data_IF_075695824693
#
_entry.id   IF_075695824693
#
_cell.length_a   1.000
_cell.length_b   1.000
_cell.length_c   1.000
_cell.angle_alpha   90.00
_cell.angle_beta   90.00
_cell.angle_gamma   90.00
#
_symmetry.space_group_name_H-M   'P 1'
#
loop_
_entity.id
_entity.type
_entity.pdbx_description
1 polymer ?
#
# COMPACT_ATOMS: atom_id res chain seq x y z
N UNK A 1 0.68 33.41 4.18
CA UNK A 1 1.68 33.95 2.99
C UNK A 1 1.77 33.81 1.53
N UNK A 2 1.74 33.59 0.62
CA UNK A 2 1.98 33.70 -1.07
C UNK A 2 3.08 32.70 -0.66
N UNK A 3 2.32 31.18 -1.26
CA UNK A 3 3.47 30.02 -1.30
C UNK A 3 3.62 29.65 -2.99
N UNK A 4 4.41 29.39 -3.50
CA UNK A 4 4.77 29.33 -4.71
C UNK A 4 5.06 27.52 -4.79
N UNK A 5 4.40 26.06 -5.08
CA UNK A 5 4.79 25.25 -5.31
C UNK A 5 5.33 24.53 -6.50
N UNK A 6 6.33 24.16 -6.72
CA UNK A 6 6.55 23.22 -7.75
C UNK A 6 6.11 21.80 -7.34
N UNK A 7 6.25 21.10 -8.11
CA UNK A 7 5.62 19.43 -7.91
C UNK A 7 4.60 18.95 -6.95
N UNK A 8 3.48 20.25 -7.28
CA UNK A 8 2.57 20.09 -6.63
C UNK A 8 1.51 18.95 -6.93
N UNK A 9 1.75 18.46 -8.04
CA UNK A 9 0.71 17.16 -8.31
C UNK A 9 1.81 16.09 -7.93
N UNK A 10 2.64 15.96 -7.24
CA UNK A 10 3.13 14.68 -6.67
C UNK A 10 2.64 13.90 -5.70
N UNK A 11 3.03 12.97 -5.38
CA UNK A 11 2.75 12.10 -3.39
C UNK A 11 2.89 13.09 -2.77
N UNK A 12 3.78 13.64 -2.53
CA UNK A 12 4.00 14.95 -1.23
C UNK A 12 3.49 16.32 -1.97
N UNK A 13 3.17 16.65 -2.98
CA UNK A 13 2.84 17.67 -3.45
C UNK A 13 1.47 18.10 -3.24
N UNK A 14 0.70 16.71 -3.51
CA UNK A 14 -0.51 17.12 -3.14
C UNK A 14 -1.04 17.80 -2.00
N UNK A 15 -0.36 16.47 -0.91
CA UNK A 15 -0.17 17.01 0.30
C UNK A 15 0.09 17.80 1.06
N UNK A 16 0.64 18.56 0.64
CA UNK A 16 1.61 19.74 0.64
C UNK A 16 0.59 20.93 0.63
N UNK A 17 0.13 21.34 -1.02
CA UNK A 17 -1.03 21.86 -1.17
C UNK A 17 -2.02 22.23 -0.50
N UNK A 18 -2.67 20.79 0.24
CA UNK A 18 -4.02 20.50 1.05
C UNK A 18 -3.38 21.09 2.22
N UNK A 19 -2.51 20.72 3.34
CA UNK A 19 -1.57 21.07 4.45
C UNK A 19 -1.77 22.78 4.14
N UNK A 20 -1.01 23.74 3.22
CA UNK A 20 -0.60 24.98 3.20
C UNK A 20 -2.07 25.83 3.09
N UNK A 21 -2.67 25.25 2.77
CA UNK A 21 -4.08 25.98 2.13
C UNK A 21 -4.95 26.21 3.49
N UNK A 22 -4.88 24.66 3.94
CA UNK A 22 -5.61 24.36 5.11
C UNK A 22 -4.72 25.71 6.46
N UNK A 23 -3.62 25.38 6.36
CA UNK A 23 -2.67 26.31 7.31
C UNK A 23 -3.23 28.03 7.23
N UNK A 24 -3.89 28.16 5.56
CA UNK A 24 -4.49 29.63 5.56
C UNK A 24 -2.88 30.22 4.64
N UNK A 25 -2.26 29.24 3.91
CA UNK A 25 -1.89 29.53 2.63
C UNK A 25 -2.53 30.32 1.60
N UNK A 26 -1.59 31.33 0.90
CA UNK A 26 -2.02 31.43 -0.60
C UNK A 26 -1.01 30.65 -0.98
N UNK A 27 -1.90 29.41 -2.42
CA UNK A 27 -0.77 28.41 -2.47
C UNK A 27 -1.31 29.12 -4.51
N UNK A 28 0.49 29.22 -4.89
CA UNK A 28 0.67 29.15 -6.40
C UNK A 28 1.01 27.74 -6.46
N UNK A 29 0.47 26.50 -7.33
CA UNK A 29 0.81 25.57 -7.87
C UNK A 29 1.79 25.42 -9.63
N UNK A 30 3.03 25.21 -9.75
CA UNK A 30 3.24 24.74 -10.85
C UNK A 30 2.52 23.20 -11.39
N UNK A 31 2.18 23.85 -12.57
CA UNK A 31 1.75 22.68 -13.52
C UNK A 31 2.34 22.73 -14.83
N UNK A 32 2.35 21.50 -15.34
CA UNK A 32 2.78 20.69 -16.85
C UNK A 32 1.42 20.49 -17.57
N UNK A 33 0.28 20.46 -17.35
CA UNK A 33 -0.93 20.53 -18.54
C UNK A 33 -2.25 21.41 -17.84
N UNK A 34 -3.30 21.05 -18.60
CA UNK A 34 -4.59 21.52 -17.96
C UNK A 34 -5.03 20.62 -17.29
N UNK A 35 -5.09 18.82 -17.49
CA UNK A 35 -5.60 18.12 -16.62
C UNK A 35 -4.74 18.52 -15.05
N UNK A 36 -3.64 18.49 -15.35
CA UNK A 36 -2.83 18.94 -13.50
C UNK A 36 -3.61 20.27 -12.52
N UNK A 37 -4.06 21.07 -13.75
CA UNK A 37 -4.16 22.52 -13.24
C UNK A 37 -5.54 22.36 -13.02
N UNK A 38 -6.80 21.36 -13.18
CA UNK A 38 -8.10 21.12 -12.46
C UNK A 38 -7.97 20.18 -11.47
N UNK A 39 -6.40 19.40 -11.26
CA UNK A 39 -6.22 18.65 -10.00
C UNK A 39 -5.80 19.96 -8.61
N UNK A 40 -4.98 20.67 -9.20
CA UNK A 40 -4.51 21.69 -8.35
C UNK A 40 -5.59 22.76 -7.54
N UNK A 41 -6.60 22.85 -8.52
CA UNK A 41 -7.68 23.92 -8.24
C UNK A 41 -8.91 22.68 -7.26
N UNK A 42 -8.69 21.77 -7.14
CA UNK A 42 -9.69 21.12 -6.38
C UNK A 42 -8.76 20.83 -5.23
N UNK A 43 -7.54 20.90 -4.67
CA UNK A 43 -6.66 20.86 -3.79
C UNK A 43 -6.95 22.42 -3.01
N UNK A 44 -7.51 23.76 -3.98
CA UNK A 44 -7.44 25.45 -3.36
C UNK A 44 -6.40 25.92 -3.41
N UNK A 45 -5.90 25.25 -4.65
CA UNK A 45 -4.44 25.86 -4.93
C UNK A 45 -4.85 26.71 -6.99
N UNK A 46 -4.36 27.98 -6.93
CA UNK A 46 -4.21 28.39 -8.12
C UNK A 46 -2.76 27.84 -9.03
N UNK A 47 -3.60 27.27 -10.11
CA UNK A 47 -2.36 26.72 -11.30
C UNK A 47 -1.74 27.68 -11.74
N UNK A 48 -0.39 27.20 -12.16
CA UNK A 48 0.76 28.39 -13.11
C UNK A 48 1.07 27.27 -13.72
N UNK A 49 0.77 28.01 -14.89
CA UNK A 49 0.98 26.92 -16.72
C UNK A 49 3.12 27.17 -16.91
N UNK A 50 3.59 26.50 -16.67
CA UNK A 50 5.04 26.88 -16.75
C UNK A 50 6.02 25.86 -16.22
N UNK A 51 7.40 25.85 -17.37
CA UNK A 51 8.43 25.02 -16.93
C UNK A 51 9.25 25.07 -16.13
N UNK A 52 9.65 24.42 -15.21
CA UNK A 52 11.12 24.51 -14.20
C UNK A 52 12.15 24.72 -15.06
N UNK A 53 12.24 24.60 -16.32
CA UNK A 53 13.65 24.64 -17.21
C UNK A 53 13.47 26.27 -18.25
N UNK A 54 12.23 27.11 -17.91
CA UNK A 54 11.92 28.38 -18.41
C UNK A 54 12.26 29.21 -17.13
N UNK A 55 13.74 29.70 -17.08
CA UNK A 55 13.89 30.47 -16.33
C UNK A 55 13.20 32.14 -16.40
N UNK A 56 12.67 32.61 -17.68
CA UNK A 56 12.02 33.84 -17.55
C UNK A 56 10.63 33.71 -17.14
N UNK A 57 9.68 32.63 -17.51
CA UNK A 57 8.53 32.29 -17.66
C UNK A 57 8.21 32.18 -15.41
N UNK A 58 9.14 31.26 -15.31
CA UNK A 58 9.43 31.11 -13.81
C UNK A 58 9.60 32.31 -12.94
N UNK A 59 10.84 33.32 -13.20
CA UNK A 59 10.48 34.10 -12.66
C UNK A 59 9.70 35.28 -12.34
N UNK A 60 8.77 35.48 -13.83
CA UNK A 60 7.22 36.17 -13.59
C UNK A 60 6.45 35.59 -12.48
N UNK A 61 6.25 33.93 -12.48
CA UNK A 61 5.73 33.17 -12.16
C UNK A 61 5.65 33.21 -10.45
N UNK A 62 7.03 33.47 -9.99
CA UNK A 62 7.54 33.21 -8.61
C UNK A 62 6.84 34.74 -8.20
N UNK A 63 7.36 36.00 -9.31
CA UNK A 63 6.61 37.42 -8.70
C UNK A 63 5.94 37.73 -7.77
N UNK A 64 5.85 38.00 -6.45
CA UNK A 64 5.33 38.60 -5.14
C UNK A 64 4.77 37.37 -4.55
N UNK A 65 6.00 36.09 -4.44
CA UNK A 65 5.65 35.12 -3.12
C UNK A 65 6.21 35.32 -2.15
N UNK A 66 6.00 35.21 -1.10
CA UNK A 66 6.80 35.11 0.09
C UNK A 66 7.40 34.30 0.43
N UNK A 67 7.08 32.75 -0.30
CA UNK A 67 8.05 31.43 0.12
C UNK A 67 7.60 30.78 -1.28
N UNK A 68 9.08 29.80 -1.48
CA UNK A 68 8.95 29.06 -2.46
C UNK A 68 9.31 27.67 -1.66
N UNK A 69 8.78 26.68 -2.29
CA UNK A 69 8.59 25.08 -2.01
C UNK A 69 8.76 24.18 -3.76
N UNK A 70 9.93 23.41 -3.49
CA UNK A 70 10.86 23.04 -4.29
C UNK A 70 10.46 21.63 -3.95
N UNK A 71 9.01 20.72 -3.80
CA UNK A 71 8.66 19.20 -4.07
C UNK A 71 8.72 18.64 -5.36
N UNK A 72 9.66 19.16 -6.20
CA UNK A 72 9.09 18.71 -7.76
C UNK A 72 10.33 17.61 -8.03
N UNK A 73 9.94 16.30 -7.81
CA UNK A 73 11.10 15.00 -8.55
C UNK A 73 10.92 14.21 -9.76
N UNK A 74 11.24 13.35 -10.50
CA UNK A 74 10.64 12.41 -11.80
C UNK A 74 11.84 11.08 -11.04
N UNK A 75 11.13 10.21 -10.27
CA UNK A 75 11.85 9.05 -9.41
C UNK A 75 10.95 8.26 -10.41
N UNK A 76 11.81 7.80 -10.90
CA UNK A 76 11.72 6.28 -12.21
C UNK A 76 10.90 5.22 -11.42
N UNK A 77 10.16 4.47 -12.30
CA UNK A 77 9.36 2.98 -11.86
C UNK A 77 10.65 1.72 -10.88
N UNK A 78 10.62 0.95 -10.12
CA UNK A 78 11.03 0.37 -9.93
C UNK A 78 11.98 -0.96 -11.09
N UNK A 79 11.23 -0.98 -11.86
CA UNK A 79 11.34 -1.82 -13.00
C UNK A 79 12.35 -0.60 -13.80
N UNK A 80 12.07 0.42 -13.99
CA UNK A 80 13.11 1.83 -15.31
C UNK A 80 14.91 2.06 -14.40
N UNK A 81 14.51 1.69 -12.70
CA UNK A 81 15.56 2.17 -11.87
C UNK A 81 17.06 1.71 -11.72
N UNK A 82 17.15 0.88 -12.59
CA UNK A 82 18.31 0.21 -12.46
C UNK A 82 19.14 0.84 -13.94
N UNK A 83 18.57 1.44 -14.53
CA UNK A 83 18.55 2.09 -16.29
C UNK A 83 19.43 3.64 -15.75
N UNK A 84 20.58 3.55 -15.65
CA UNK A 84 20.45 5.54 -15.59
C UNK A 84 20.11 6.22 -16.27
N UNK A 85 20.00 6.08 -17.49
CA UNK A 85 18.95 7.17 -18.62
C UNK A 85 17.83 7.74 -17.72
N UNK A 86 17.21 6.58 -17.06
CA UNK A 86 16.12 7.14 -16.39
C UNK A 86 15.61 7.97 -15.33
N UNK A 87 16.81 8.30 -14.49
CA UNK A 87 17.34 9.46 -13.88
C UNK A 87 17.72 10.56 -14.58
N UNK A 88 18.07 11.03 -15.85
CA UNK A 88 18.49 12.08 -16.15
C UNK A 88 17.82 12.93 -16.10
N UNK A 89 16.05 12.64 -15.98
CA UNK A 89 14.85 14.06 -16.00
C UNK A 89 14.85 14.70 -14.62
N UNK A 90 15.27 13.77 -13.42
CA UNK A 90 14.96 13.88 -12.25
C UNK A 90 16.75 14.91 -11.77
N UNK A 91 17.86 14.44 -12.62
CA UNK A 91 18.79 15.00 -11.84
C UNK A 91 18.43 16.01 -12.70
N UNK A 92 17.83 16.68 -13.63
CA UNK A 92 17.70 18.03 -14.44
C UNK A 92 16.74 18.99 -13.36
N UNK A 93 15.88 17.81 -12.72
CA UNK A 93 15.26 18.58 -12.24
C UNK A 93 15.61 19.53 -10.79
N UNK A 94 16.47 17.93 -10.24
CA UNK A 94 17.39 18.44 -9.18
C UNK A 94 18.49 19.74 -9.38
N UNK A 95 19.14 19.70 -10.60
CA UNK A 95 20.11 20.73 -10.62
C UNK A 95 19.71 21.88 -11.57
N UNK A 96 19.23 22.09 -12.58
CA UNK A 96 18.78 23.12 -13.52
C UNK A 96 17.66 23.45 -12.93
N UNK A 97 16.50 22.99 -12.51
CA UNK A 97 15.33 23.50 -11.72
C UNK A 97 15.43 24.32 -10.59
N UNK A 98 16.31 23.33 -9.29
CA UNK A 98 16.63 23.81 -8.46
C UNK A 98 17.06 25.19 -8.72
N UNK A 99 17.74 25.42 -9.12
CA UNK A 99 18.59 26.75 -9.71
C UNK A 99 18.07 27.92 -10.25
N UNK A 100 16.76 27.68 -10.71
CA UNK A 100 16.06 28.58 -11.80
C UNK A 100 15.17 28.78 -10.70
N UNK A 101 14.45 27.99 -10.05
CA UNK A 101 13.51 28.54 -9.25
C UNK A 101 14.46 29.47 -7.77
N UNK A 102 15.84 28.96 -7.56
CA UNK A 102 16.28 29.87 -6.28
C UNK A 102 16.89 31.46 -7.20
N UNK A 103 17.10 31.55 -8.61
CA UNK A 103 17.20 32.50 -8.87
C UNK A 103 15.54 33.53 -8.77
N UNK A 104 14.72 32.30 -9.33
CA UNK A 104 13.17 33.39 -9.33
C UNK A 104 12.98 33.95 -8.04
N UNK A 105 13.28 32.75 -7.14
CA UNK A 105 12.78 33.20 -5.45
C UNK A 105 13.63 34.11 -5.07
N UNK A 106 14.87 34.50 -5.38
CA UNK A 106 15.77 35.50 -4.88
C UNK A 106 15.25 37.06 -5.76
N UNK A 107 15.01 36.96 -6.93
CA UNK A 107 14.31 37.95 -7.72
C UNK A 107 13.13 38.79 -7.32
N UNK A 108 11.80 37.66 -6.68
CA UNK A 108 11.09 37.66 -6.09
C UNK A 108 10.95 38.37 -4.44
N UNK A 109 12.45 38.53 -4.11
CA UNK A 109 12.37 38.93 -2.44
C UNK A 109 11.91 38.12 -1.79
N UNK A 110 11.61 36.35 -2.23
CA UNK A 110 11.05 35.91 -1.72
C UNK A 110 11.93 35.81 -0.02
N UNK A 111 11.51 35.18 1.17
CA UNK A 111 12.14 34.98 2.40
C UNK A 111 12.70 33.74 2.57
N UNK A 112 11.39 32.83 2.42
CA UNK A 112 11.91 31.25 2.27
C UNK A 112 12.17 30.60 1.25
N UNK A 113 12.99 29.72 1.34
CA UNK A 113 12.89 28.78 -0.03
C UNK A 113 13.10 27.69 0.93
N UNK A 114 12.15 26.75 0.22
CA UNK A 114 12.18 24.96 0.79
C UNK A 114 12.75 24.02 -0.52
N UNK A 115 13.49 23.10 0.29
CA UNK A 115 14.03 22.61 -0.85
C UNK A 115 13.48 20.79 -0.52
N UNK A 116 12.82 19.93 -1.30
CA UNK A 116 13.00 18.27 -0.55
C UNK A 116 13.96 17.56 -1.10
N UNK A 117 14.21 16.66 -0.36
CA UNK A 117 15.34 16.08 -0.39
C UNK A 117 15.32 14.53 0.02
N UNK A 118 16.10 13.81 0.28
CA UNK A 118 15.71 12.69 0.26
C UNK A 118 17.26 11.82 1.87
N UNK A 119 16.62 11.18 3.01
CA UNK A 119 17.08 10.66 3.78
C UNK A 119 18.19 9.50 4.09
N UNK A 120 18.14 8.93 2.69
CA UNK A 120 18.34 7.79 2.34
C UNK A 120 20.10 7.62 2.05
N UNK A 121 20.88 8.58 1.75
CA UNK A 121 21.88 9.01 1.32
C UNK A 121 22.87 8.89 2.38
N UNK A 122 23.27 8.63 2.94
CA UNK A 122 24.01 8.64 4.80
C UNK A 122 25.31 7.36 4.32
N UNK A 123 25.21 6.43 3.66
CA UNK A 123 25.18 5.06 3.83
C UNK A 123 25.31 4.28 4.96
N UNK A 124 25.91 3.00 4.84
CA UNK A 124 25.74 1.58 5.77
C UNK A 124 26.05 2.61 7.20
N UNK A 125 25.58 3.06 8.52
CA UNK A 125 25.91 3.14 9.67
C UNK A 125 26.09 1.88 10.42
N UNK A 126 25.20 0.81 9.86
CA UNK A 126 24.80 -0.26 11.26
C UNK A 126 23.62 0.28 11.68
N UNK A 127 24.09 -0.10 13.41
CA UNK A 127 22.50 0.60 14.03
C UNK A 127 22.86 2.10 14.90
N UNK A 128 23.76 2.91 13.97
CA UNK A 128 24.06 3.87 14.61
C UNK A 128 23.18 5.10 14.29
N UNK A 129 23.00 6.32 14.97
CA UNK A 129 21.88 7.09 14.73
C UNK A 129 22.91 8.25 13.51
N UNK A 130 22.02 8.44 12.43
CA UNK A 130 22.64 9.39 11.50
C UNK A 130 21.70 10.60 11.42
N UNK A 131 21.82 11.88 11.73
CA UNK A 131 21.08 13.12 11.11
C UNK A 131 22.01 14.17 10.26
N UNK A 132 21.34 15.08 9.55
CA UNK A 132 21.77 15.48 8.42
C UNK A 132 23.05 16.80 9.16
N UNK A 133 22.78 17.65 10.21
CA UNK A 133 23.65 18.12 10.92
C UNK A 133 25.22 17.18 11.65
N UNK A 134 25.15 16.01 11.94
CA UNK A 134 26.07 15.30 12.22
C UNK A 134 26.77 14.29 11.13
N UNK A 135 26.09 14.25 10.23
CA UNK A 135 26.43 12.71 9.29
C UNK A 135 26.44 13.40 7.72
N UNK A 136 28.08 13.53 7.00
CA UNK A 136 27.79 13.80 5.66
C UNK A 136 26.65 12.95 4.95
N UNK A 137 26.51 13.22 3.40
CA UNK A 137 26.09 12.80 2.33
C UNK A 137 27.46 11.67 1.91
N UNK A 138 27.08 10.14 1.68
CA UNK A 138 27.88 9.60 1.03
C UNK A 138 27.70 9.68 -0.24
N UNK A 139 29.12 9.77 -1.21
CA UNK A 139 29.23 9.50 -2.66
C UNK A 139 28.78 8.64 -3.23
N UNK A 140 27.59 8.67 -4.05
CA UNK A 140 26.95 7.73 -5.23
C UNK A 140 26.52 8.54 -6.28
N UNK A 141 26.41 7.80 -7.10
CA UNK A 141 25.62 8.25 -8.48
C UNK A 141 24.56 9.21 -8.36
N UNK A 142 23.36 9.03 -7.01
CA UNK A 142 22.47 9.70 -7.05
C UNK A 142 23.01 10.94 -5.98
N UNK A 143 23.64 11.25 -5.41
CA UNK A 143 24.38 12.34 -4.18
C UNK A 143 24.73 13.60 -5.51
N UNK A 144 25.45 13.59 -6.13
CA UNK A 144 25.15 14.19 -7.34
C UNK A 144 24.06 15.77 -7.32
N UNK A 145 23.69 15.22 -8.05
CA UNK A 145 21.81 16.19 -7.89
C UNK A 145 21.43 16.41 -6.67
N UNK A 146 21.86 15.59 -5.72
CA UNK A 146 20.74 15.80 -4.48
C UNK A 146 21.79 16.84 -3.62
N UNK A 147 22.97 16.84 -3.98
CA UNK A 147 23.55 18.06 -3.38
C UNK A 147 23.98 19.67 -4.11
N UNK A 148 23.74 19.21 -5.72
CA UNK A 148 23.23 20.39 -6.77
C UNK A 148 21.93 21.18 -6.12
N UNK A 149 21.09 20.46 -5.66
CA UNK A 149 19.38 21.20 -4.91
C UNK A 149 19.79 21.99 -3.52
N UNK A 150 20.73 20.70 -2.82
CA UNK A 150 21.05 21.35 -1.32
C UNK A 150 21.82 23.03 -1.24
N UNK A 151 23.24 22.47 -2.32
CA UNK A 151 23.42 23.78 -2.70
C UNK A 151 23.07 25.15 -3.01
N UNK A 152 21.93 25.20 -3.82
CA UNK A 152 21.49 26.55 -4.40
C UNK A 152 20.25 27.15 -2.97
N UNK A 153 19.95 25.61 -2.02
CA UNK A 153 19.28 26.33 -1.18
C UNK A 153 20.28 27.01 0.04
N UNK A 154 21.65 26.82 0.07
CA UNK A 154 22.74 27.12 0.55
C UNK A 154 22.70 28.59 0.10
N UNK A 155 23.08 28.48 -0.90
CA UNK A 155 22.82 30.20 -2.00
C UNK A 155 21.88 30.68 -1.35
N UNK A 156 20.59 30.74 -1.48
CA UNK A 156 19.69 31.26 -1.02
C UNK A 156 19.76 31.54 0.39
N UNK A 157 19.88 31.10 1.19
CA UNK A 157 20.29 31.49 2.87
C UNK A 157 21.77 32.04 2.63
N UNK A 158 22.89 31.95 1.54
CA UNK A 158 23.50 32.98 1.73
C UNK A 158 23.70 34.71 1.61
N UNK A 159 22.11 34.45 0.22
CA UNK A 159 21.95 35.43 -0.10
C UNK A 159 20.63 36.82 1.08
N UNK A 160 20.54 35.87 2.57
CA UNK A 160 19.86 36.30 3.81
C UNK A 160 18.59 36.16 3.73
N UNK A 161 18.02 35.09 3.09
CA UNK A 161 16.75 34.30 3.29
C UNK A 161 16.89 33.24 4.32
N UNK A 162 15.74 32.66 4.37
CA UNK A 162 15.25 31.52 5.09
C UNK A 162 15.52 30.52 3.81
N UNK A 163 16.86 29.39 4.08
CA UNK A 163 16.76 28.41 3.64
C UNK A 163 16.85 27.04 3.58
N UNK A 164 15.56 26.30 3.86
CA UNK A 164 15.69 25.00 4.43
C UNK A 164 15.43 23.60 3.35
N UNK A 165 16.19 23.08 3.70
CA UNK A 165 16.46 21.17 3.54
C UNK A 165 15.32 20.33 4.49
N UNK A 166 14.65 19.53 3.59
CA UNK A 166 14.01 18.71 4.15
C UNK A 166 14.34 16.81 3.13
N UNK A 167 15.06 16.46 4.06
CA UNK A 167 14.93 15.22 4.04
C UNK A 167 14.47 14.18 4.27
N UNK A 168 13.53 13.68 3.24
CA UNK A 168 12.70 12.88 3.81
C UNK A 168 12.69 11.16 3.58
N UNK A 169 12.37 10.86 4.68
CA UNK A 169 12.71 9.26 4.49
C UNK A 169 11.44 8.42 3.14
N UNK A 170 11.52 7.56 3.09
CA UNK A 170 10.96 6.96 2.45
C UNK A 170 9.50 7.47 2.46
N UNK A 171 8.56 7.97 1.21
CA UNK A 171 7.07 7.64 1.35
C UNK A 171 6.53 7.07 1.20
N UNK A 172 4.88 6.62 2.69
CA UNK A 172 4.45 5.63 2.89
C UNK A 172 2.78 6.37 1.92
N UNK A 173 2.50 6.45 1.00
CA UNK A 173 1.33 6.84 0.88
C UNK A 173 0.29 5.49 -0.15
N UNK A 174 -1.20 5.80 0.29
CA UNK A 174 -2.19 4.61 -0.77
C UNK A 174 -1.88 4.76 -2.38
N UNK A 175 -2.19 5.92 -2.79
CA UNK A 175 -2.00 6.45 -4.32
C UNK A 175 -0.14 6.00 -4.83
N UNK A 176 1.26 6.45 -3.78
CA UNK A 176 1.93 6.03 -4.40
C UNK A 176 2.10 4.89 -5.57
N UNK A 177 2.74 5.08 -6.56
CA UNK A 177 3.45 3.48 -7.32
C UNK A 177 3.58 2.46 -6.69
N UNK A 178 4.78 3.03 -5.81
CA UNK A 178 5.63 2.45 -5.11
C UNK A 178 4.68 1.59 -4.18
N UNK A 179 4.42 2.29 -3.03
CA UNK A 179 3.41 1.83 -2.03
C UNK A 179 2.28 0.68 -2.34
N UNK A 180 1.90 0.62 -3.73
CA UNK A 180 0.95 -0.13 -4.38
C UNK A 180 1.34 -1.03 -4.82
N UNK A 181 2.54 -1.37 -5.23
CA UNK A 181 3.08 -2.33 -5.57
C UNK A 181 4.01 -3.15 -4.63
N UNK A 182 4.38 -2.56 -3.49
CA UNK A 182 4.54 -2.86 -2.54
C UNK A 182 3.59 -4.09 -1.28
N UNK A 183 2.71 -3.16 -1.05
CA UNK A 183 1.36 -3.96 -0.97
C UNK A 183 0.93 -5.15 -1.44
N UNK A 184 0.90 -4.96 -2.91
CA UNK A 184 0.36 -6.15 -4.13
C UNK A 184 0.82 -7.52 -4.03
N UNK A 185 2.38 -7.09 -3.82
CA UNK A 185 4.31 -7.96 -3.77
C UNK A 185 3.70 -8.52 -2.46
N UNK A 186 3.38 -8.15 -1.71
CA UNK A 186 3.27 -8.46 0.18
C UNK A 186 2.24 -9.21 -0.01
N UNK A 187 1.01 -8.94 -0.43
CA UNK A 187 0.08 -9.86 -0.55
C UNK A 187 0.15 -11.47 -0.58
N UNK A 188 0.92 -11.07 -2.23
CA UNK A 188 0.94 -12.65 -2.91
C UNK A 188 1.80 -12.72 -2.12
N UNK A 189 2.88 -12.84 -0.80
CA UNK A 189 3.83 -13.64 0.03
C UNK A 189 5.13 -12.55 -0.01
N UNK A 190 5.41 -11.92 -1.15
CA UNK A 190 7.04 -11.26 -1.27
C UNK A 190 7.10 -9.99 -0.86
N UNK A 191 7.79 -9.97 -0.28
CA UNK A 191 8.91 -9.09 0.23
C UNK A 191 9.59 -8.05 -1.46
N UNK A 192 9.32 -6.90 -1.46
CA UNK A 192 10.29 -6.21 -2.20
C UNK A 192 11.62 -5.30 -1.79
N UNK A 193 11.07 -5.14 0.11
CA UNK A 193 12.78 -4.49 0.91
C UNK A 193 13.65 -5.18 0.44
N UNK A 194 14.65 -4.30 -0.33
CA UNK A 194 15.98 -4.62 -0.24
C UNK A 194 16.64 -5.01 1.07
N UNK A 195 17.80 -5.32 1.05
CA UNK A 195 19.06 -5.31 2.09
C UNK A 195 18.40 -6.59 3.07
N UNK A 196 19.52 -6.85 4.38
CA UNK A 196 19.64 -7.74 5.50
C UNK A 196 18.49 -7.32 6.17
N UNK A 197 18.03 -8.45 7.34
CA UNK A 197 17.06 -7.97 8.02
C UNK A 197 17.53 -6.80 9.34
N UNK A 198 18.62 -6.80 9.54
CA UNK A 198 19.09 -5.76 10.86
C UNK A 198 19.49 -4.43 10.34
N UNK A 199 19.33 -4.30 9.22
CA UNK A 199 19.63 -2.77 8.94
C UNK A 199 18.47 -2.39 9.11
N UNK A 200 18.43 -1.15 9.36
CA UNK A 200 17.55 0.04 9.45
C UNK A 200 17.41 0.67 8.03
N UNK A 201 15.98 1.26 8.23
CA UNK A 201 15.21 1.62 7.42
C UNK A 201 14.73 3.45 7.42
N UNK A 202 14.65 4.65 7.02
CA UNK A 202 14.14 5.50 7.48
C UNK A 202 13.25 5.57 6.39
N UNK A 203 11.58 5.59 7.00
CA UNK A 203 10.00 5.98 6.35
C UNK A 203 9.60 7.06 6.62
N UNK A 204 8.57 7.86 6.38
CA UNK A 204 7.48 8.77 6.84
C UNK A 204 6.82 8.54 5.80
N UNK A 205 5.46 8.61 6.75
CA UNK A 205 4.03 8.63 6.44
C UNK A 205 3.89 10.00 5.44
N UNK A 206 3.22 9.76 4.23
CA UNK A 206 3.27 11.02 3.30
C UNK A 206 2.15 12.16 3.83
N UNK A 207 1.48 12.32 4.93
CA UNK A 207 0.21 13.00 5.68
C UNK A 207 0.93 13.75 6.34
N UNK A 208 1.97 13.36 7.46
CA UNK A 208 2.97 13.36 8.22
C UNK A 208 3.98 14.48 7.44
N UNK A 209 4.81 14.11 6.34
CA UNK A 209 5.51 14.96 5.63
C UNK A 209 5.22 15.69 4.63
N UNK A 210 3.49 16.24 4.68
CA UNK A 210 3.24 17.49 3.98
C UNK A 210 3.21 18.04 5.24
N UNK A 211 2.55 17.73 6.60
CA UNK A 211 2.53 18.60 7.81
C UNK A 211 4.00 19.58 8.10
N UNK A 212 4.77 18.51 7.81
CA UNK A 212 6.30 18.55 8.15
C UNK A 212 6.89 20.09 6.89
N UNK A 213 6.23 20.04 5.91
CA UNK A 213 6.34 21.02 4.47
C UNK A 213 6.00 22.30 5.10
N UNK A 214 4.35 22.38 5.88
CA UNK A 214 4.52 23.62 6.50
C UNK A 214 4.67 24.11 7.52
N UNK A 215 5.39 23.29 8.75
CA UNK A 215 6.46 23.31 9.73
C UNK A 215 7.37 23.84 9.62
N UNK A 216 7.74 23.56 8.07
CA UNK A 216 9.13 24.00 7.98
C UNK A 216 9.26 25.75 7.00
N UNK A 217 7.85 26.20 6.82
CA UNK A 217 8.13 27.48 6.37
C UNK A 217 8.27 28.55 7.79
N UNK A 218 8.69 28.10 8.78
CA UNK A 218 9.08 29.08 10.23
C UNK A 218 10.51 28.60 10.63
N UNK A 219 10.75 27.21 10.32
CA UNK A 219 11.72 26.82 10.51
C UNK A 219 13.35 27.60 10.27
N UNK A 220 14.20 28.15 11.09
CA UNK A 220 15.69 28.05 10.74
C UNK A 220 16.44 27.38 9.81
N UNK A 221 17.16 28.44 8.98
CA UNK A 221 18.02 27.60 7.68
C UNK A 221 18.63 26.85 8.24
N UNK A 222 18.88 25.48 7.61
CA UNK A 222 19.23 24.16 7.75
C UNK A 222 18.57 23.20 6.83
N UNK A 223 19.53 21.87 7.21
CA UNK A 223 19.17 20.93 6.79
C UNK A 223 18.73 19.96 7.87
N UNK A 224 17.06 19.68 7.36
CA UNK A 224 16.44 18.46 8.77
C UNK A 224 16.05 16.97 8.26
N UNK A 225 16.18 16.35 8.49
CA UNK A 225 15.79 14.96 8.23
C UNK A 225 14.13 14.43 8.89
N UNK A 226 13.40 14.54 8.08
CA UNK A 226 11.71 14.03 7.92
C UNK A 226 11.70 12.54 7.92
N UNK A 227 11.50 12.02 9.46
CA UNK A 227 11.27 10.78 9.05
C UNK A 227 10.56 10.40 10.16
N UNK A 228 9.71 9.11 10.39
CA UNK A 228 9.14 8.52 11.97
C UNK A 228 9.82 8.76 13.20
N UNK A 229 9.13 8.25 13.75
CA UNK A 229 9.47 8.45 15.51
C UNK A 229 10.25 7.30 15.65
N UNK A 230 9.68 6.01 15.21
CA UNK A 230 10.50 4.90 15.68
C UNK A 230 10.87 4.47 14.33
N UNK A 231 12.23 4.31 14.15
CA UNK A 231 12.67 3.80 12.95
C UNK A 231 12.53 2.27 13.39
N UNK A 232 12.66 1.81 11.96
CA UNK A 232 12.49 0.00 12.36
C UNK A 232 13.91 -0.66 11.39
N UNK A 233 14.20 -2.08 12.09
CA UNK A 233 15.00 -2.39 10.88
C UNK A 233 13.86 -2.90 10.07
N UNK A 234 14.71 -3.92 8.72
CA UNK A 234 13.98 -4.36 7.85
C UNK A 234 13.09 -5.45 8.03
N UNK A 235 13.51 -6.31 8.98
CA UNK A 235 13.06 -7.78 9.36
C UNK A 235 11.65 -6.46 9.94
N UNK A 236 11.80 -6.09 11.12
CA UNK A 236 9.92 -5.42 11.79
C UNK A 236 9.32 -4.93 10.82
N UNK A 237 9.80 -3.95 9.73
CA UNK A 237 8.97 -3.63 8.79
C UNK A 237 8.26 -4.67 7.83
N UNK A 238 9.16 -5.71 7.29
CA UNK A 238 8.96 -6.76 7.00
C UNK A 238 7.70 -7.51 7.54
N UNK A 239 7.72 -7.54 8.79
CA UNK A 239 6.47 -8.33 9.29
C UNK A 239 5.14 -7.46 9.66
N UNK A 240 5.05 -5.96 9.65
CA UNK A 240 4.62 -4.81 9.72
C UNK A 240 3.76 -5.09 8.78
N UNK A 241 4.53 -5.00 7.07
CA UNK A 241 3.69 -5.00 5.98
C UNK A 241 3.34 -6.73 6.12
N UNK A 242 3.63 -7.61 6.52
CA UNK A 242 3.01 -9.06 6.79
C UNK A 242 2.00 -8.96 6.95
N UNK A 243 1.64 -8.27 8.44
CA UNK A 243 0.70 -8.11 9.48
C UNK A 243 -0.59 -7.12 8.39
N UNK A 244 -0.27 -6.15 7.86
CA UNK A 244 -0.99 -4.85 7.44
C UNK A 244 -1.75 -6.23 6.18
N UNK A 245 -0.99 -6.83 5.42
CA UNK A 245 -2.08 -7.63 3.83
C UNK A 245 -2.58 -9.10 5.00
N UNK A 246 -1.92 -9.13 6.21
CA UNK A 246 -3.34 -10.73 6.10
C UNK A 246 -2.25 -11.65 6.07
N UNK A 247 -0.68 -11.50 5.98
CA UNK A 247 0.10 -12.70 6.25
C UNK A 247 0.69 -12.82 7.38
N UNK A 248 1.35 -14.41 7.95
CA UNK A 248 2.26 -14.50 8.67
C UNK A 248 3.64 -14.26 8.23
N UNK A 249 4.13 -14.48 7.50
CA UNK A 249 5.81 -13.86 6.50
C UNK A 249 5.41 -13.32 5.26
N UNK A 250 6.60 -12.36 4.63
CA UNK A 250 7.12 -12.44 3.44
C UNK A 250 8.43 -13.17 3.50
N UNK A 251 8.44 -13.61 1.97
CA UNK A 251 9.97 -13.74 1.63
C UNK A 251 10.52 -12.86 0.94
N UNK A 252 11.47 -12.38 1.06
CA UNK A 252 12.68 -11.58 0.58
C UNK A 252 12.49 -11.61 -1.00
N UNK A 253 12.25 -11.01 -2.04
CA UNK A 253 13.30 -10.93 -3.16
C UNK A 253 14.16 -11.39 -3.53
N UNK A 254 14.79 -12.22 -3.94
CA UNK A 254 16.43 -12.34 -3.98
C UNK A 254 17.09 -11.10 -5.02
N UNK A 255 18.33 -10.56 -4.70
CA UNK A 255 18.90 -10.37 -6.23
C UNK A 255 18.18 -8.39 -6.30
N UNK A 256 17.18 -7.71 -5.59
CA UNK A 256 17.43 -6.86 -5.23
C UNK A 256 18.11 -5.25 -4.45
N UNK A 257 19.14 -5.62 -4.02
CA UNK A 257 20.40 -5.38 -3.33
C UNK A 257 20.87 -4.57 -5.08
N UNK A 258 21.45 -5.12 -5.90
CA UNK A 258 21.67 -4.38 -7.43
C UNK A 258 20.71 -3.55 -7.80
N UNK A 259 19.61 -3.47 -7.47
CA UNK A 259 18.62 -2.84 -8.61
C UNK A 259 18.41 -1.36 -7.76
N UNK A 260 18.60 -0.96 -6.54
CA UNK A 260 18.58 -0.28 -5.85
C UNK A 260 19.51 0.66 -4.84
N UNK A 261 20.89 0.22 -4.69
CA UNK A 261 21.77 0.81 -4.13
C UNK A 261 21.82 1.34 -3.37
N UNK A 262 22.23 2.51 -3.06
CA UNK A 262 22.13 2.84 -1.60
C UNK A 262 20.64 2.88 -0.60
N UNK A 263 19.43 2.08 -1.14
CA UNK A 263 18.42 2.13 -0.44
C UNK A 263 18.57 0.64 0.46
N UNK A 264 19.42 -0.36 0.14
CA UNK A 264 20.04 -1.27 0.34
C UNK A 264 21.06 -0.91 1.84
N UNK A 265 21.78 0.11 2.11
CA UNK A 265 22.09 0.42 3.07
C UNK A 265 21.57 0.38 4.51
N UNK A 266 22.32 0.41 5.96
CA UNK A 266 21.74 0.86 7.47
C UNK A 266 21.25 2.29 7.61
N UNK A 267 20.16 2.57 8.00
CA UNK A 267 20.51 4.19 8.15
C UNK A 267 19.24 4.30 9.35
N UNK A 268 19.69 4.70 10.35
CA UNK A 268 18.76 4.67 11.58
C UNK A 268 18.69 6.56 12.09
N UNK A 269 17.80 6.66 10.75
CA UNK A 269 18.01 8.21 10.68
C UNK A 269 16.70 9.18 11.84
N UNK A 270 17.47 9.77 12.53
CA UNK A 270 17.11 10.91 13.51
C UNK A 270 15.82 12.37 13.13
N UNK A 271 14.57 12.37 13.65
CA UNK A 271 14.04 13.47 13.38
C UNK A 271 13.80 14.28 14.59
N UNK A 272 15.07 14.05 15.56
CA UNK A 272 14.82 14.80 16.47
C UNK A 272 15.74 16.79 16.56
N UNK A 273 16.15 16.76 15.60
CA UNK A 273 16.59 18.48 15.17
C UNK A 273 15.25 18.95 14.47
N UNK A 274 14.59 18.33 13.68
CA UNK A 274 13.56 19.06 13.05
C UNK A 274 12.33 19.53 14.14
N UNK A 275 12.12 18.71 15.05
CA UNK A 275 11.38 18.41 16.16
C UNK A 275 11.46 19.74 17.42
N UNK A 276 13.23 19.92 17.54
CA UNK A 276 13.51 20.44 18.14
C UNK A 276 13.52 21.95 17.84
N UNK A 277 13.25 22.26 16.30
CA UNK A 277 13.55 23.41 15.87
C UNK A 277 11.74 23.79 15.45
N UNK A 278 11.08 23.49 15.07
CA UNK A 278 9.89 23.55 14.77
C UNK A 278 8.85 23.39 15.52
N UNK A 279 8.53 22.28 16.74
CA UNK A 279 8.04 21.53 17.08
C UNK A 279 7.00 20.43 16.45
N UNK A 280 7.44 20.53 15.20
CA UNK A 280 6.21 19.21 14.52
C UNK A 280 6.62 17.62 15.20
N UNK A 281 5.91 16.83 14.65
CA UNK A 281 5.68 15.19 15.44
C UNK A 281 5.20 14.80 14.31
N UNK A 282 5.22 13.42 13.96
CA UNK A 282 4.55 12.80 13.10
C UNK A 282 3.61 12.40 13.93
N UNK A 283 2.01 12.46 13.20
CA UNK A 283 1.23 11.62 13.71
C UNK A 283 0.66 9.91 13.88
N UNK A 284 1.78 9.41 12.59
CA UNK A 284 1.88 7.99 12.45
C UNK A 284 3.49 7.86 13.11
N UNK A 285 3.49 7.54 14.48
CA UNK A 285 4.88 7.78 14.94
C UNK A 285 6.39 6.61 14.03
N UNK A 286 5.67 5.95 13.77
CA UNK A 286 6.14 4.39 12.97
C UNK A 286 5.41 3.98 11.98
N UNK A 287 6.35 3.61 10.49
CA UNK A 287 4.70 2.90 9.55
C UNK A 287 4.31 1.68 9.85
N UNK A 288 5.10 0.89 10.89
CA UNK A 288 4.63 -0.35 11.58
C UNK A 288 3.29 0.12 11.79
N UNK A 289 2.37 0.92 12.25
CA UNK A 289 1.32 1.25 12.36
C UNK A 289 0.70 1.99 10.78
N UNK A 290 1.25 2.61 10.03
CA UNK A 290 1.10 3.23 8.82
C UNK A 290 0.85 2.55 7.89
N UNK A 291 1.56 1.34 7.86
CA UNK A 291 0.90 0.27 7.01
C UNK A 291 -0.41 -0.24 7.02
N UNK A 292 -0.89 -0.24 7.65
CA UNK A 292 -2.43 -1.16 7.82
C UNK A 292 -3.23 -0.17 7.34
N UNK A 293 -3.34 1.42 7.82
CA UNK A 293 -4.06 2.26 7.57
C UNK A 293 -3.86 2.37 5.82
N UNK A 294 -2.75 2.71 5.38
CA UNK A 294 -2.01 2.75 3.97
C UNK A 294 -3.03 1.81 3.02
N UNK A 295 -2.79 0.85 3.71
CA UNK A 295 -3.36 -0.41 2.66
C UNK A 295 -4.84 -0.47 2.75
N UNK A 296 -5.52 -0.07 3.80
CA UNK A 296 -7.11 0.11 3.79
C UNK A 296 -7.59 1.12 2.64
N UNK A 297 -6.87 2.14 2.81
CA UNK A 297 -6.84 3.75 2.20
C UNK A 297 -6.84 3.25 0.59
N UNK A 298 -5.89 2.14 0.31
CA UNK A 298 -5.30 1.71 -1.16
C UNK A 298 -6.38 0.66 -1.57
N UNK A 299 -7.50 0.46 -0.89
CA UNK A 299 -8.14 -0.90 -0.96
C UNK A 299 -7.31 -2.09 -0.98
N UNK A 300 -6.32 -2.32 -0.34
CA UNK A 300 -5.96 -3.91 -0.42
C UNK A 300 -6.43 -4.33 0.67
N UNK A 301 -7.40 -5.70 0.57
CA UNK A 301 -7.90 -6.51 1.20
C UNK A 301 -6.72 -7.84 1.53
N UNK A 302 -7.07 -7.78 3.09
CA UNK A 302 -5.85 -8.82 4.23
C UNK A 302 -6.31 -10.09 2.92
N UNK A 303 -4.97 -11.08 2.71
CA UNK A 303 -5.27 -12.55 2.53
C UNK A 303 -6.08 -13.12 3.15
N UNK A 304 -6.63 -14.40 2.41
CA UNK A 304 -8.13 -14.99 2.93
C UNK A 304 -6.60 -15.76 3.96
N UNK A 305 -7.23 -15.78 5.43
CA UNK A 305 -6.50 -16.54 6.29
C UNK A 305 -6.72 -18.36 5.97
N UNK A 306 -5.65 -19.07 6.67
CA UNK A 306 -5.28 -20.36 5.66
C UNK A 306 -6.54 -20.97 5.86
N UNK A 307 -6.88 -21.35 7.21
CA UNK A 307 -8.08 -22.54 7.75
C UNK A 307 -9.17 -22.18 6.54
N UNK A 308 -9.18 -20.80 6.38
CA UNK A 308 -10.37 -20.36 5.01
C UNK A 308 -10.40 -20.86 4.19
N UNK A 309 -8.79 -20.71 3.25
CA UNK A 309 -8.54 -21.41 1.93
C UNK A 309 -8.17 -23.14 2.03
N UNK A 310 -8.00 -23.51 2.92
CA UNK A 310 -8.46 -24.83 3.71
C UNK A 310 -9.82 -25.46 3.45
N UNK A 311 -10.60 -24.60 3.35
CA UNK A 311 -12.08 -24.91 3.75
C UNK A 311 -12.66 -24.80 2.11
N UNK A 312 -12.10 -23.71 1.68
CA UNK A 312 -12.78 -23.45 0.48
C UNK A 312 -11.85 -24.87 -0.61
N UNK A 313 -10.66 -24.87 -0.40
CA UNK A 313 -10.10 -26.73 -1.12
C UNK A 313 -10.93 -27.59 -0.70
N UNK A 314 -11.54 -28.11 0.46
CA UNK A 314 -12.03 -29.10 0.83
C UNK A 314 -13.40 -29.13 0.27
N UNK A 315 -14.21 -28.30 0.12
CA UNK A 315 -15.20 -27.85 -0.83
C UNK A 315 -15.62 -28.02 -2.56
N UNK A 316 -14.01 -27.39 -3.08
CA UNK A 316 -14.11 -27.38 -4.34
C UNK A 316 -13.25 -29.41 -4.85
N UNK A 317 -12.44 -29.65 -3.90
CA UNK A 317 -12.53 -31.39 -4.26
C UNK A 317 -13.34 -32.21 -4.01
N UNK A 318 -14.26 -31.86 -3.22
CA UNK A 318 -15.60 -32.76 -2.53
C UNK A 318 -16.34 -32.79 -3.91
N UNK A 319 -16.70 -31.39 -4.10
CA UNK A 319 -17.47 -30.90 -5.53
C UNK A 319 -17.51 -31.51 -6.90
N UNK A 320 -15.74 -31.51 -7.43
CA UNK A 320 -15.56 -31.64 -8.87
C UNK A 320 -15.79 -33.38 -8.99
N UNK A 321 -15.72 -33.85 -8.06
CA UNK A 321 -15.89 -35.35 -8.63
C UNK A 321 -17.08 -35.77 -9.07
N UNK A 322 -18.08 -34.99 -8.23
CA UNK A 322 -19.73 -35.32 -8.20
C UNK A 322 -19.81 -34.51 -9.87
N UNK A 323 -19.40 -33.24 -9.74
CA UNK A 323 -19.61 -32.37 -10.68
C UNK A 323 -19.39 -33.21 -12.18
N UNK A 324 -18.03 -33.50 -12.29
CA UNK A 324 -17.60 -34.27 -13.82
C UNK A 324 -18.32 -35.59 -14.19
N UNK A 325 -18.55 -36.58 -12.93
CA UNK A 325 -19.29 -37.56 -13.17
C UNK A 325 -20.42 -37.77 -13.31
N UNK A 326 -21.55 -36.73 -12.58
CA UNK A 326 -22.53 -36.24 -13.27
C UNK A 326 -22.69 -35.66 -14.59
N UNK A 327 -22.30 -34.78 -14.92
CA UNK A 327 -21.98 -33.77 -16.73
C UNK A 327 -21.73 -34.76 -17.18
N UNK A 328 -20.75 -35.74 -17.76
CA UNK A 328 -19.88 -36.82 -18.56
C UNK A 328 -20.33 -37.78 -18.46
N UNK A 329 -20.46 -38.45 -17.36
CA UNK A 329 -20.62 -39.71 -17.11
C UNK A 329 -21.90 -40.17 -16.27
N UNK A 330 -23.35 -39.60 -16.57
CA UNK A 330 -24.60 -39.32 -16.05
C UNK A 330 -25.09 -41.00 -15.83
N UNK A 331 -25.26 -42.24 -16.16
CA UNK A 331 -25.61 -43.05 -16.32
C UNK A 331 -24.71 -44.10 -14.79
N UNK A 332 -23.72 -43.45 -14.80
CA UNK A 332 -22.76 -44.38 -14.04
C UNK A 332 -22.96 -43.55 -12.77
N UNK A 333 -23.10 -41.86 -12.80
CA UNK A 333 -23.51 -41.36 -11.75
C UNK A 333 -24.67 -41.65 -11.30
N UNK A 334 -25.62 -41.75 -11.73
CA UNK A 334 -27.45 -42.31 -11.66
C UNK A 334 -27.03 -43.38 -10.93
N UNK A 335 -26.10 -44.91 -11.26
CA UNK A 335 -26.62 -45.80 -11.18
C UNK A 335 -25.97 -46.76 -9.73
N UNK A 336 -24.47 -45.41 -9.73
CA UNK A 336 -23.57 -45.82 -8.99
C UNK A 336 -22.96 -44.85 -7.77
N UNK A 337 -22.99 -43.97 -8.53
CA UNK A 337 -22.77 -42.67 -6.69
C UNK A 337 -23.54 -42.78 -5.98
N UNK A 338 -22.64 -42.90 -4.69
CA UNK A 338 -20.84 -42.66 -4.68
C UNK A 338 -20.68 -44.46 -4.58
N UNK A 339 -19.51 -44.41 -4.98
CA UNK A 339 -18.73 -45.52 -4.94
C UNK A 339 -19.48 -47.34 -4.80
N UNK A 340 -19.90 -47.31 -6.06
CA UNK A 340 -21.53 -48.52 -6.20
C UNK A 340 -22.71 -48.54 -5.97
N UNK A 341 -23.11 -47.33 -4.76
CA UNK A 341 -24.48 -47.68 -4.05
C UNK A 341 -25.30 -47.06 -4.40
N UNK A 342 -25.43 -46.60 -5.80
CA UNK A 342 -26.49 -46.04 -6.08
C UNK A 342 -27.28 -45.07 -5.08
N UNK A 343 -26.78 -44.37 -4.85
CA UNK A 343 -27.76 -43.29 -3.75
C UNK A 343 -28.98 -42.39 -4.78
N UNK A 344 -28.50 -41.96 -5.88
CA UNK A 344 -29.21 -41.41 -7.03
C UNK A 344 -30.38 -42.05 -7.55
N UNK A 345 -29.87 -43.16 -7.85
CA UNK A 345 -30.93 -44.38 -8.66
C UNK A 345 -32.34 -44.46 -6.88
N UNK A 346 -32.14 -44.42 -6.50
CA UNK A 346 -32.98 -44.49 -4.55
C UNK A 346 -34.10 -42.92 -4.93
N UNK A 347 -33.70 -42.01 -5.47
CA UNK A 347 -34.58 -40.67 -5.74
C UNK A 347 -35.64 -40.55 -6.59
N UNK A 348 -35.52 -41.72 -7.82
CA UNK A 348 -36.54 -41.27 -8.90
C UNK A 348 -36.11 -42.28 -10.25
N UNK A 349 -36.75 -42.11 -11.09
CA UNK A 349 -36.43 -42.87 -12.37
C UNK A 349 -35.14 -41.91 -13.05
N UNK A 350 -34.54 -42.34 -13.80
CA UNK A 350 -33.16 -42.12 -14.38
C UNK A 350 -33.45 -40.66 -15.41
N UNK A 351 -33.44 -39.96 -15.58
CA UNK A 351 -33.20 -38.42 -16.31
C UNK A 351 -31.95 -38.25 -16.51
N UNK A 352 -31.71 -38.05 -17.84
CA UNK A 352 -30.14 -37.60 -18.46
C UNK A 352 -30.47 -36.51 -18.34
N UNK A 353 -31.18 -35.72 -18.61
CA UNK A 353 -31.06 -33.82 -18.81
C UNK A 353 -30.92 -33.02 -17.26
N UNK A 354 -31.85 -34.23 -16.17
CA UNK A 354 -31.88 -33.50 -14.80
C UNK A 354 -30.22 -33.82 -14.37
N UNK A 355 -29.85 -35.10 -14.55
CA UNK A 355 -28.45 -35.77 -14.12
C UNK A 355 -27.44 -34.79 -14.49
N UNK A 356 -27.36 -33.99 -15.81
CA UNK A 356 -26.15 -33.20 -16.13
C UNK A 356 -26.20 -31.48 -15.85
N UNK A 357 -27.76 -31.73 -15.70
CA UNK A 357 -27.61 -29.96 -14.87
C UNK A 357 -27.26 -30.10 -13.94
N UNK A 358 -27.54 -31.02 -12.96
CA UNK A 358 -26.77 -30.98 -11.57
C UNK A 358 -25.36 -31.25 -11.67
N UNK A 359 -24.99 -31.85 -12.38
CA UNK A 359 -23.40 -31.81 -12.95
C UNK A 359 -23.08 -30.63 -13.11
N UNK A 360 -23.41 -30.03 -14.13
CA UNK A 360 -23.04 -28.42 -14.43
C UNK A 360 -23.02 -26.98 -13.69
N UNK A 361 -24.29 -27.20 -13.00
CA UNK A 361 -24.36 -26.22 -11.75
C UNK A 361 -23.22 -26.53 -10.75
N UNK A 362 -22.76 -28.29 -10.15
CA UNK A 362 -21.90 -28.69 -9.46
C UNK A 362 -20.52 -27.84 -9.73
N UNK A 363 -20.09 -28.00 -11.02
CA UNK A 363 -18.83 -27.83 -11.72
C UNK A 363 -18.98 -26.03 -11.82
N UNK A 364 -20.23 -25.35 -11.58
CA UNK A 364 -20.09 -23.84 -11.61
C UNK A 364 -19.89 -23.42 -10.39
N UNK A 365 -20.36 -24.28 -9.10
CA UNK A 365 -19.84 -23.64 -7.91
C UNK A 365 -18.34 -24.29 -7.81
N UNK A 366 -17.77 -25.16 -8.41
CA UNK A 366 -16.12 -25.59 -7.84
C UNK A 366 -15.87 -24.24 -8.81
N UNK A 367 -15.85 -23.64 -9.79
CA UNK A 367 -15.46 -22.57 -10.62
C UNK A 367 -15.08 -21.03 -9.78
N UNK A 368 -16.62 -21.21 -9.45
CA UNK A 368 -16.88 -19.99 -8.55
C UNK A 368 -15.81 -19.71 -7.34
N UNK A 369 -15.52 -21.07 -6.56
CA UNK A 369 -14.84 -21.33 -5.16
C UNK A 369 -13.31 -20.94 -5.29
N UNK A 370 -12.79 -21.47 -7.19
CA UNK A 370 -11.65 -21.82 -7.56
C UNK A 370 -11.38 -19.90 -7.71
N UNK A 371 -12.39 -19.44 -8.25
CA UNK A 371 -11.70 -17.83 -8.21
C UNK A 371 -12.10 -17.10 -7.18
N UNK A 372 -12.46 -17.46 -6.21
CA UNK A 372 -12.61 -17.27 -4.79
C UNK A 372 -11.02 -17.38 -4.30
N UNK A 373 -10.22 -18.47 -4.85
CA UNK A 373 -9.10 -18.77 -4.24
C UNK A 373 -7.73 -18.08 -4.81
N UNK A 374 -8.12 -18.07 -6.46
CA UNK A 374 -6.95 -17.12 -7.09
C UNK A 374 -7.37 -15.73 -6.62
N UNK A 375 -8.51 -15.06 -6.59
CA UNK A 375 -8.57 -13.85 -6.47
C UNK A 375 -7.93 -13.48 -5.01
N UNK A 376 -8.25 -14.44 -4.14
CA UNK A 376 -7.64 -14.66 -2.47
C UNK A 376 -8.62 -12.90 -1.89
N UNK A 377 -9.72 -12.47 -2.32
CA UNK A 377 -10.42 -11.40 -1.74
C UNK A 377 -11.29 -12.23 -0.69
N UNK A 378 -11.56 -10.99 0.73
CA UNK A 378 -12.61 -11.51 1.35
C UNK A 378 -13.67 -11.68 1.06
N UNK A 379 -14.00 -10.74 -0.11
CA UNK A 379 -15.37 -9.81 -0.62
C UNK A 379 -15.75 -11.28 -1.54
N UNK A 380 -15.15 -11.77 -2.66
CA UNK A 380 -15.13 -12.83 -3.29
C UNK A 380 -15.45 -14.30 -2.70
N UNK A 381 -14.63 -14.35 -1.57
CA UNK A 381 -14.97 -15.30 -0.49
C UNK A 381 -16.72 -15.23 -0.15
N UNK A 382 -16.58 -14.53 0.38
CA UNK A 382 -18.09 -13.95 0.71
C UNK A 382 -19.02 -14.42 0.09
N UNK A 383 -18.69 -13.94 -1.01
CA UNK A 383 -19.65 -13.93 -2.30
C UNK A 383 -19.98 -15.60 -2.83
N UNK A 384 -18.86 -16.47 -2.76
CA UNK A 384 -18.89 -17.76 -3.44
C UNK A 384 -19.69 -18.37 -2.38
N UNK A 385 -19.70 -18.29 -1.29
CA UNK A 385 -20.13 -18.81 0.32
C UNK A 385 -21.55 -18.49 -0.15
N UNK A 386 -22.00 -17.74 0.08
CA UNK A 386 -23.13 -17.17 -0.24
C UNK A 386 -24.01 -18.23 -1.32
N UNK A 387 -23.15 -17.77 -2.59
CA UNK A 387 -24.25 -18.93 -4.02
C UNK A 387 -23.99 -20.16 -3.43
N UNK A 388 -23.20 -20.72 -2.68
CA UNK A 388 -22.98 -22.02 -1.90
C UNK A 388 -24.03 -22.36 -1.59
N UNK A 389 -24.21 -21.63 -0.58
CA UNK A 389 -25.56 -21.90 0.20
C UNK A 389 -26.72 -21.80 0.05
N UNK A 390 -27.62 -21.21 -1.13
CA UNK A 390 -27.95 -20.97 -2.21
C UNK A 390 -28.42 -22.64 -2.82
N UNK A 391 -27.38 -23.39 -2.82
CA UNK A 391 -27.80 -24.73 -3.42
C UNK A 391 -27.52 -25.56 -2.33
N UNK A 392 -26.14 -25.88 -1.38
CA UNK A 392 -26.27 -26.44 -0.68
C UNK A 392 -27.66 -26.64 0.49
N UNK A 393 -28.30 -25.42 0.88
CA UNK A 393 -29.17 -25.63 1.95
C UNK A 393 -30.56 -26.56 1.66
N UNK A 394 -31.47 -26.22 0.58
CA UNK A 394 -31.96 -26.74 0.07
C UNK A 394 -31.98 -28.00 -0.66
N UNK A 395 -30.89 -28.38 -0.87
CA UNK A 395 -30.30 -30.13 -1.03
C UNK A 395 -30.21 -31.16 0.04
N UNK A 396 -29.57 -30.28 1.13
CA UNK A 396 -29.25 -30.86 2.72
C UNK A 396 -30.99 -30.91 2.94
N UNK A 397 -31.57 -29.98 3.34
CA UNK A 397 -33.49 -29.91 3.44
C UNK A 397 -33.76 -31.19 3.00
N UNK A 398 -33.55 -31.38 1.03
CA UNK A 398 -33.98 -32.49 0.70
C UNK A 398 -34.13 -33.48 1.21
N UNK A 399 -32.51 -34.28 1.44
CA UNK A 399 -31.99 -35.20 1.93
C UNK A 399 -32.45 -35.94 3.05
N UNK A 400 -32.54 -34.82 4.07
CA UNK A 400 -32.97 -35.07 5.69
C UNK A 400 -34.50 -35.22 5.51
N UNK A 401 -35.36 -34.95 4.72
CA UNK A 401 -36.72 -35.70 4.63
C UNK A 401 -37.13 -37.08 4.13
N UNK A 402 -35.53 -37.43 2.76
CA UNK A 402 -35.88 -38.51 2.76
C UNK A 402 -34.74 -39.87 3.47
N UNK A 403 -34.06 -39.53 4.28
CA UNK A 403 -33.56 -40.70 5.45
C UNK A 403 -34.59 -41.69 5.81
N UNK A 404 -35.70 -41.80 5.61
CA UNK A 404 -36.76 -43.08 6.15
C UNK A 404 -36.94 -44.18 5.18
N UNK A 405 -36.09 -43.66 3.59
CA UNK A 405 -36.05 -45.09 2.78
C UNK A 405 -35.05 -45.91 3.41
N UNK A 406 -35.47 -47.19 2.31
CA UNK A 406 -34.90 -48.10 2.81
C UNK A 406 -33.25 -47.89 2.29
N UNK A 407 -32.71 -47.39 3.24
CA UNK A 407 -30.95 -47.10 3.28
C UNK A 407 -29.98 -47.78 4.33
N UNK A 408 -29.06 -48.13 4.65
CA UNK A 408 -28.24 -48.89 5.63
C UNK A 408 -28.26 -47.77 6.25
N UNK A 409 -27.94 -47.73 7.74
CA UNK A 409 -27.27 -46.68 8.74
C UNK A 409 -26.02 -46.31 7.86
N UNK A 410 -25.46 -46.85 7.46
CA UNK A 410 -23.71 -46.22 6.90
C UNK A 410 -24.24 -45.18 6.15
N UNK A 411 -25.12 -45.25 5.11
CA UNK A 411 -25.57 -44.77 3.97
C UNK A 411 -26.46 -43.28 4.68
N UNK A 412 -26.83 -43.71 5.67
CA UNK A 412 -27.76 -42.17 5.95
C UNK A 412 -26.92 -41.19 6.88
N UNK A 413 -25.57 -41.89 7.70
CA UNK A 413 -25.02 -41.65 8.25
C UNK A 413 -23.57 -40.70 7.36
N UNK A 414 -23.39 -41.23 5.95
CA UNK A 414 -22.78 -40.86 4.77
C UNK A 414 -23.50 -39.51 4.34
N UNK A 415 -24.57 -39.68 4.11
CA UNK A 415 -25.20 -38.44 3.40
C UNK A 415 -25.29 -37.31 4.29
N UNK A 416 -26.32 -37.56 5.64
CA UNK A 416 -25.64 -36.41 6.67
C UNK A 416 -24.58 -35.73 6.72
N UNK A 417 -23.37 -36.59 6.43
CA UNK A 417 -22.28 -36.05 7.39
C UNK A 417 -21.43 -35.41 5.65
N UNK A 418 -21.85 -35.89 4.70
CA UNK A 418 -21.31 -35.17 3.47
C UNK A 418 -21.75 -33.73 2.94
N UNK A 419 -23.54 -33.55 2.98
CA UNK A 419 -24.01 -32.65 2.76
C UNK A 419 -23.83 -31.73 4.29
N UNK A 420 -23.84 -32.41 4.94
CA UNK A 420 -24.08 -31.31 6.40
C UNK A 420 -22.51 -30.52 6.54
N UNK A 421 -21.40 -31.03 5.64
CA UNK A 421 -20.19 -30.27 5.70
C UNK A 421 -20.30 -29.17 4.36
N UNK A 422 -20.96 -29.88 3.46
CA UNK A 422 -21.43 -29.16 2.34
C UNK A 422 -22.19 -27.31 2.74
N UNK A 423 -22.69 -27.38 4.15
CA UNK A 423 -23.59 -26.34 4.34
C UNK A 423 -22.45 -25.61 5.33
N UNK A 424 -22.04 -26.48 6.50
CA UNK A 424 -21.18 -25.95 7.74
C UNK A 424 -19.88 -25.32 7.43
N UNK A 425 -19.65 -25.91 6.34
CA UNK A 425 -18.19 -25.19 5.66
C UNK A 425 -18.19 -24.02 5.28
N UNK A 426 -19.46 -23.85 4.51
CA UNK A 426 -19.47 -22.50 4.08
C UNK A 426 -19.99 -21.22 5.11
N UNK A 427 -20.91 -21.42 6.27
CA UNK A 427 -21.34 -20.92 7.36
C UNK A 427 -19.85 -20.47 8.30
N UNK A 428 -19.16 -21.26 8.85
CA UNK A 428 -17.57 -21.07 9.28
C UNK A 428 -16.87 -20.11 8.48
N UNK A 429 -16.92 -20.49 7.06
CA UNK A 429 -16.06 -19.03 6.38
C UNK A 429 -16.61 -17.71 6.81
N UNK A 430 -17.42 -17.36 6.71
CA UNK A 430 -18.83 -16.56 6.59
C UNK A 430 -18.47 -16.14 8.07
N UNK A 431 -18.68 -16.66 8.95
CA UNK A 431 -18.28 -16.29 10.38
C UNK A 431 -16.80 -15.94 10.75
N UNK A 432 -15.77 -16.84 10.18
CA UNK A 432 -14.70 -16.56 10.55
C UNK A 432 -14.22 -15.05 9.88
N UNK A 433 -14.59 -15.00 8.54
CA UNK A 433 -14.20 -13.63 7.75
C UNK A 433 -14.99 -12.46 8.46
N UNK A 434 -16.34 -12.57 9.37
CA UNK A 434 -16.87 -11.36 9.95
C UNK A 434 -16.00 -11.13 11.17
N UNK A 435 -15.21 -12.18 12.00
CA UNK A 435 -14.67 -12.27 13.09
C UNK A 435 -13.33 -11.50 12.56
N UNK A 436 -12.64 -11.87 11.56
CA UNK A 436 -11.54 -10.93 10.92
C UNK A 436 -11.60 -9.62 10.39
N UNK A 437 -12.55 -9.09 10.20
CA UNK A 437 -12.84 -7.70 10.30
C UNK A 437 -11.85 -6.88 10.97
N UNK A 438 -10.70 -6.50 11.01
CA UNK A 438 -10.12 -5.53 11.71
C UNK A 438 -10.86 -4.08 12.77
N UNK A 439 -10.97 -4.05 13.54
CA UNK A 439 -11.49 -3.29 14.39
C UNK A 439 -11.60 -1.46 13.81
N UNK A 440 -12.55 -0.74 13.24
CA UNK A 440 -12.46 0.63 12.79
C UNK A 440 -11.71 1.34 14.29
N UNK A 441 -10.80 2.02 13.37
CA UNK A 441 -10.03 2.81 13.83
C UNK A 441 -10.23 3.87 14.43
N UNK A 442 -11.84 4.03 14.47
CA UNK A 442 -12.37 5.46 15.29
C UNK A 442 -13.56 4.73 16.40
N UNK A 443 -13.09 3.34 16.58
CA UNK A 443 -13.33 2.89 17.89
C UNK A 443 -12.02 3.14 18.91
N UNK A 444 -12.78 3.66 19.93
CA UNK A 444 -11.24 3.96 21.04
C UNK A 444 -11.27 2.53 21.24
N UNK A 445 -9.54 2.77 21.72
CA UNK A 445 -8.70 1.38 21.95
C UNK A 445 -9.64 0.76 23.31
N UNK A 446 -9.79 -0.41 23.69
CA UNK A 446 -10.06 -1.04 24.74
C UNK A 446 -8.74 -0.05 25.88
N UNK A 447 -9.46 0.58 26.80
CA UNK A 447 -8.65 0.43 27.91
C UNK A 447 -7.95 -0.10 28.64
N UNK A 448 -6.83 -0.26 28.82
CA UNK A 448 -6.23 -1.46 28.99
C UNK A 448 -6.73 -1.42 30.96
N UNK A 449 -7.62 -2.59 31.30
CA UNK A 449 -7.73 -2.54 32.70
C UNK A 449 -6.47 -2.59 33.56
N UNK A 450 -5.86 -1.19 34.18
CA UNK A 450 -4.52 -1.74 35.13
C UNK A 450 -5.28 -3.05 35.82
N UNK A 451 -4.27 -3.83 35.98
CA UNK A 451 -4.64 -5.27 37.46
C UNK A 451 -3.53 -4.17 38.24
N UNK A 452 -4.28 -4.12 39.32
CA UNK A 452 -3.50 -3.54 40.36
C UNK A 452 -2.85 -4.50 40.97
N UNK A 453 -1.63 -5.30 41.35
CA UNK A 453 -1.26 -6.16 42.33
C UNK A 453 -0.85 -5.14 43.71
#
# INVERSE_FOLDING_TARGET
MRVFVAGATGVLGRRAVVALVGAGHEVTALVRSPAKAELVRALGATPVEVSLFDADALRAAVAGHDAVCNLATHIPTLARAADPRSWEENDRIRSEGSRNLVDAALAAGATTYLQESIAFLYGDHGSEWVAADTTPITDTRFSAAVRAAEAETARFAAAGGHGVVLRFGQFVAPESHHTRVTLRSARRGISLEPGRPDQWFPAIDADDAATAVVAALDAPSGTYDVVDDEPMTRADARAALAHAVGRRRLWPMRGAKRIVGPLADSQRVSNARFKAATGWAPRVRSVRDGWPLTARAAGIEPALPVGVRVLLWLLALGQIGVGIQALFFPRSFYDDFPFGRGWVAMDGPYNQHLVRDVGSLNLALVVLVFAALLVGTRTMARTAMVVWLVNAVPHFVYHLGHLSMDMSGGDKVGIVTTLGFAVLAPILVLVWLRQSATPDPTSPAPVARTVTV
#
